data_IF_028129200419
#
_entry.id   IF_028129200419
#
_cell.length_a   1.000
_cell.length_b   1.000
_cell.length_c   1.000
_cell.angle_alpha   90.00
_cell.angle_beta   90.00
_cell.angle_gamma   90.00
#
_symmetry.space_group_name_H-M   'P 1'
#
loop_
_entity.id
_entity.type
_entity.pdbx_description
1 polymer ?
#
# COMPACT_ATOMS: atom_id res chain seq x y z
N UNK A 1 -5.47 27.15 -1.74
CA UNK A 1 -4.92 25.77 -1.36
C UNK A 1 -4.84 24.86 -2.37
N UNK A 2 -4.34 24.53 -2.79
CA UNK A 2 -4.44 23.59 -4.68
C UNK A 2 -3.88 21.84 -3.63
N UNK A 3 -4.42 21.08 -3.18
CA UNK A 3 -4.37 19.96 -3.13
C UNK A 3 -3.59 18.96 -4.53
N UNK A 4 -2.74 18.84 -4.65
CA UNK A 4 -2.09 17.75 -5.45
C UNK A 4 -3.09 16.21 -6.01
N UNK A 5 -3.62 16.49 -6.81
CA UNK A 5 -4.52 14.44 -7.02
C UNK A 5 -6.41 14.94 -6.75
N UNK A 6 -6.76 14.83 -7.89
CA UNK A 6 -8.26 14.10 -7.65
C UNK A 6 -8.22 12.78 -6.82
N UNK A 7 -8.53 12.83 -5.08
CA UNK A 7 -8.67 11.60 -4.27
C UNK A 7 -10.02 11.68 -4.79
N UNK A 8 -10.41 10.29 -4.72
CA UNK A 8 -11.44 9.73 -4.19
C UNK A 8 -11.40 9.12 -3.43
N UNK A 9 -12.47 8.73 -2.39
CA UNK A 9 -12.57 8.20 -0.96
C UNK A 9 -13.50 7.13 -1.75
N UNK A 10 -13.31 6.23 -1.10
CA UNK A 10 -14.13 4.86 -1.02
C UNK A 10 -14.60 4.80 -0.36
N UNK A 11 -15.76 4.44 0.09
CA UNK A 11 -16.83 3.75 0.98
C UNK A 11 -17.15 2.18 0.94
N UNK A 12 -17.53 1.18 1.72
CA UNK A 12 -18.29 0.08 1.46
C UNK A 12 -19.84 0.78 1.09
N UNK A 13 -20.23 -0.46 0.22
CA UNK A 13 -21.84 -0.20 -0.07
C UNK A 13 -22.29 -0.16 1.46
N UNK A 14 -23.36 0.70 1.81
CA UNK A 14 -24.32 1.40 2.58
C UNK A 14 -25.23 -0.01 3.22
N UNK A 15 -24.69 -0.92 3.36
CA UNK A 15 -25.93 -2.59 2.95
C UNK A 15 -25.53 -2.97 5.05
N UNK A 16 -25.90 -4.01 5.49
CA UNK A 16 -25.59 -4.29 6.26
C UNK A 16 -26.70 -3.01 7.74
N UNK A 17 -25.86 -4.13 9.05
CA UNK A 17 -26.34 -3.04 10.65
C UNK A 17 -25.36 -1.49 9.96
N UNK A 18 -24.61 -1.54 9.32
CA UNK A 18 -23.44 -0.13 9.06
C UNK A 18 -24.13 0.67 8.20
N UNK A 19 -25.15 0.39 7.31
CA UNK A 19 -25.69 1.23 6.45
C UNK A 19 -26.06 2.50 7.04
N UNK A 20 -26.43 3.00 8.17
CA UNK A 20 -26.87 4.41 8.46
C UNK A 20 -25.60 5.22 8.52
N UNK A 21 -24.73 4.77 9.28
CA UNK A 21 -23.51 5.11 9.55
C UNK A 21 -22.52 5.08 8.45
N UNK A 22 -22.42 4.23 7.68
CA UNK A 22 -21.89 4.97 5.79
C UNK A 22 -22.08 5.72 5.43
N UNK A 23 -23.88 5.41 5.37
CA UNK A 23 -24.78 6.66 4.22
C UNK A 23 -23.99 8.27 4.97
N UNK A 24 -24.36 8.44 6.60
CA UNK A 24 -23.98 9.50 7.01
C UNK A 24 -22.61 10.18 6.92
N UNK A 25 -21.56 8.96 7.32
CA UNK A 25 -20.36 9.39 6.53
C UNK A 25 -20.12 9.99 4.82
N UNK A 26 -20.45 9.50 3.88
CA UNK A 26 -20.68 9.74 2.29
C UNK A 26 -20.81 11.03 2.45
N UNK A 27 -22.35 11.04 3.12
CA UNK A 27 -22.72 12.71 3.09
C UNK A 27 -21.98 13.93 3.80
N UNK A 28 -21.58 13.37 4.72
CA UNK A 28 -20.42 14.52 5.04
C UNK A 28 -19.43 14.85 4.02
N UNK A 29 -18.84 13.43 4.08
CA UNK A 29 -17.42 13.39 2.90
C UNK A 29 -17.86 14.54 1.51
N UNK A 30 -18.76 14.25 0.83
CA UNK A 30 -19.71 14.69 -0.23
C UNK A 30 -19.88 16.33 0.08
N UNK A 31 -20.22 16.50 1.66
CA UNK A 31 -20.94 17.97 2.27
C UNK A 31 -19.41 18.95 2.34
N UNK A 32 -18.64 17.93 2.56
CA UNK A 32 -17.11 18.88 2.64
C UNK A 32 -16.52 19.21 0.90
N UNK A 33 -16.98 18.55 0.32
CA UNK A 33 -16.25 18.34 -1.20
C UNK A 33 -15.49 17.40 -1.77
N UNK A 34 -15.16 16.78 -1.00
CA UNK A 34 -14.68 15.44 -1.84
C UNK A 34 -15.39 14.62 -2.43
N UNK A 35 -14.83 14.36 -3.44
CA UNK A 35 -15.52 13.07 -4.33
C UNK A 35 -15.16 11.55 -3.74
N UNK A 36 -16.39 10.87 -3.64
CA UNK A 36 -16.57 9.78 -3.07
C UNK A 36 -17.34 9.00 -4.00
N UNK A 37 -16.95 7.77 -4.11
CA UNK A 37 -18.11 6.31 -4.57
C UNK A 37 -18.25 5.26 -3.27
N UNK A 38 -18.96 4.59 -3.73
CA UNK A 38 -19.16 3.23 -2.85
C UNK A 38 -18.82 2.00 -3.64
N UNK A 39 -18.05 1.38 -3.16
CA UNK A 39 -17.78 -0.14 -3.58
C UNK A 39 -18.70 -1.19 -3.49
N UNK A 40 -19.09 -2.29 -3.77
CA UNK A 40 -19.88 -3.37 -3.88
C UNK A 40 -18.66 -4.37 -2.52
N UNK A 41 -18.00 -4.40 -3.28
CA UNK A 41 -16.82 -5.31 -2.96
C UNK A 41 -15.29 -4.61 -2.59
N UNK A 42 -16.10 -3.83 -1.09
CA UNK A 42 -14.72 -3.21 -0.61
C UNK A 42 -13.27 -3.58 -0.11
N UNK A 43 -13.42 -5.32 0.22
CA UNK A 43 -12.34 -5.85 0.45
C UNK A 43 -11.38 -6.01 -0.84
N UNK A 44 -11.79 -5.97 -2.20
CA UNK A 44 -11.04 -6.08 -3.15
C UNK A 44 -10.52 -5.07 -3.02
N UNK A 45 -11.06 -3.82 -2.84
CA UNK A 45 -10.42 -2.18 -3.14
C UNK A 45 -9.39 -2.15 -2.23
N UNK A 46 -9.63 -2.49 -0.95
CA UNK A 46 -8.68 -2.58 0.11
C UNK A 46 -7.56 -3.16 -0.40
N UNK A 47 -7.71 -4.51 -0.81
CA UNK A 47 -6.38 -5.42 -1.18
C UNK A 47 -5.76 -5.16 -2.74
N UNK A 48 -6.67 -4.21 -3.40
CA UNK A 48 -5.65 -3.46 -4.73
C UNK A 48 -4.85 -3.20 -4.06
N UNK A 49 -5.27 -1.46 -3.09
CA UNK A 49 -4.30 -0.54 -2.28
C UNK A 49 -3.40 -1.33 -1.43
N UNK A 50 -3.30 -2.43 -0.74
CA UNK A 50 -2.22 -3.35 -0.07
C UNK A 50 -1.12 -3.82 -1.13
N UNK A 51 -1.58 -4.58 -2.41
CA UNK A 51 -1.03 -5.11 -3.11
C UNK A 51 -0.02 -3.88 -3.95
N UNK A 52 -0.12 -3.07 -4.13
CA UNK A 52 0.26 -1.90 -5.19
C UNK A 52 1.45 -1.15 -3.92
N UNK A 53 1.03 -0.57 -2.80
CA UNK A 53 1.45 -0.64 -1.54
C UNK A 53 2.73 -1.55 -1.25
N UNK A 54 2.53 -2.48 -0.95
CA UNK A 54 3.31 -3.81 -1.22
C UNK A 54 4.81 -3.70 -1.82
N UNK A 55 4.54 -3.67 -3.03
CA UNK A 55 5.17 -4.07 -4.19
C UNK A 55 6.03 -2.43 -4.50
N UNK A 56 5.56 -1.05 -4.52
CA UNK A 56 6.01 0.51 -4.87
C UNK A 56 6.70 0.82 -3.28
N UNK A 57 6.15 0.88 -2.01
CA UNK A 57 7.06 1.48 -1.34
C UNK A 57 8.29 0.92 -1.06
N UNK A 58 8.39 -0.83 -0.53
CA UNK A 58 9.46 -1.80 -0.50
C UNK A 58 10.62 -0.90 -1.11
N UNK A 59 10.67 -0.98 -2.48
CA UNK A 59 11.42 -0.77 -3.46
C UNK A 59 11.94 0.26 -3.72
N UNK A 60 10.76 1.28 -3.83
CA UNK A 60 11.09 3.31 -3.71
C UNK A 60 11.71 3.14 -2.14
N UNK A 61 11.65 2.72 -1.65
CA UNK A 61 12.17 2.98 -0.11
C UNK A 61 13.87 2.14 0.02
N UNK A 62 13.78 1.05 -0.32
CA UNK A 62 14.91 0.83 -0.15
C UNK A 62 16.24 0.95 -1.06
N UNK A 63 15.44 1.63 -2.79
CA UNK A 63 17.02 2.13 -3.83
C UNK A 63 16.80 3.94 -4.14
N UNK A 64 15.78 4.38 -3.10
CA UNK A 64 15.63 5.70 -3.46
C UNK A 64 15.33 6.33 -4.66
N UNK A 65 14.30 6.06 -5.13
CA UNK A 65 13.66 6.25 -6.50
C UNK A 65 12.24 6.50 -6.21
N UNK A 66 11.92 7.55 -7.50
CA UNK A 66 10.90 7.79 -7.69
C UNK A 66 10.12 6.68 -8.46
N UNK A 67 8.59 6.86 -7.80
CA UNK A 67 7.52 5.57 -8.50
C UNK A 67 8.00 5.17 -10.18
N UNK A 68 8.50 6.27 -11.07
CA UNK A 68 7.86 5.89 -12.33
C UNK A 68 9.30 5.34 -12.66
N UNK A 69 10.20 5.11 -11.96
CA UNK A 69 11.70 4.04 -11.94
C UNK A 69 11.47 2.69 -11.99
N UNK A 70 10.29 2.42 -10.89
CA UNK A 70 9.99 0.99 -10.88
C UNK A 70 9.56 0.33 -12.35
N UNK A 71 9.41 0.91 -13.51
CA UNK A 71 8.74 0.15 -14.35
C UNK A 71 10.44 -0.44 -14.87
N UNK A 72 11.30 0.45 -14.51
CA UNK A 72 13.11 -0.37 -15.24
C UNK A 72 13.48 -1.71 -14.52
N UNK A 73 14.31 -2.22 -14.81
CA UNK A 73 15.16 -2.96 -14.26
C UNK A 73 16.20 -2.41 -13.71
N UNK A 74 16.38 -3.29 -12.47
CA UNK A 74 16.41 -4.29 -11.76
C UNK A 74 14.54 -4.06 -11.29
N UNK A 75 14.42 -3.12 -11.06
CA UNK A 75 13.50 -2.21 -9.77
C UNK A 75 12.19 -3.10 -10.21
N UNK A 76 11.68 -3.29 -11.56
CA UNK A 76 10.41 -4.41 -12.07
C UNK A 76 10.18 -5.17 -11.16
N UNK A 77 11.46 -6.13 -12.02
CA UNK A 77 11.58 -7.52 -10.93
C UNK A 77 11.15 -7.69 -9.67
N UNK A 78 11.38 -6.88 -8.85
CA UNK A 78 11.79 -7.14 -7.72
C UNK A 78 10.33 -6.24 -7.34
N UNK A 79 9.69 -5.40 -7.16
CA UNK A 79 8.12 -4.98 -7.38
C UNK A 79 7.48 -6.33 -7.75
N UNK A 80 7.11 -6.65 -8.97
CA UNK A 80 6.48 -7.74 -9.36
C UNK A 80 6.70 -9.19 -8.89
N UNK A 81 7.86 -8.93 -8.55
CA UNK A 81 8.12 -10.39 -7.03
C UNK A 81 7.50 -10.26 -5.42
N UNK A 82 7.64 -9.38 -5.11
CA UNK A 82 6.72 -8.79 -3.83
C UNK A 82 5.12 -8.94 -4.15
N UNK A 83 4.72 -8.09 -5.57
CA UNK A 83 3.50 -7.72 -5.50
C UNK A 83 2.91 -9.46 -5.61
N UNK A 84 3.37 -10.58 -6.12
CA UNK A 84 2.68 -11.77 -6.56
C UNK A 84 2.86 -12.79 -5.53
N UNK A 85 4.11 -12.47 -4.81
CA UNK A 85 3.75 -13.10 -3.16
C UNK A 85 2.63 -12.55 -2.42
N UNK A 86 2.36 -11.52 -2.21
CA UNK A 86 1.22 -10.61 -1.55
C UNK A 86 -0.33 -10.70 -2.76
N UNK A 87 -0.48 -10.84 -3.63
CA UNK A 87 -1.20 -11.19 -4.41
C UNK A 87 -1.87 -12.79 -3.91
N UNK A 88 -0.93 -13.50 -3.65
CA UNK A 88 -1.02 -15.46 -3.26
C UNK A 88 -1.47 -15.30 -1.91
N UNK A 89 -1.25 -14.21 -1.60
CA UNK A 89 -2.23 -13.61 0.35
C UNK A 89 -3.76 -13.81 0.25
N UNK A 90 -4.17 -12.44 -0.60
CA UNK A 90 -5.20 -11.92 -1.17
C UNK A 90 -6.21 -12.96 -1.56
N UNK A 91 -5.82 -14.21 -2.36
CA UNK A 91 -6.00 -14.93 -3.03
C UNK A 91 -6.06 -16.26 -2.01
N UNK A 92 -5.85 -16.34 -1.08
CA UNK A 92 -5.91 -17.61 0.05
C UNK A 92 -7.05 -16.97 0.97
N UNK A 93 -7.13 -15.70 1.31
CA UNK A 93 -8.14 -15.43 1.78
C UNK A 93 -9.23 -14.91 1.34
N UNK A 94 -9.64 -15.43 -0.23
CA UNK A 94 -10.66 -15.13 -0.88
C UNK A 94 -11.03 -13.78 -1.33
N UNK A 95 -10.09 -12.97 -1.41
CA UNK A 95 -10.15 -12.21 -2.53
C UNK A 95 -10.04 -12.09 -4.01
N UNK A 96 -10.84 -11.96 -4.45
CA UNK A 96 -10.68 -12.36 -6.87
C UNK A 96 -9.94 -11.12 -6.92
N UNK A 97 -8.82 -11.18 -7.26
CA UNK A 97 -7.37 -10.57 -7.98
C UNK A 97 -6.94 -11.22 -8.32
N UNK A 98 -6.72 -11.39 -9.64
CA UNK A 98 -5.83 -11.98 -10.90
C UNK A 98 -4.24 -11.32 -10.57
N UNK A 99 -3.44 -11.89 -10.85
CA UNK A 99 -1.75 -11.52 -10.42
C UNK A 99 -1.68 -10.53 -12.32
N UNK A 100 -2.58 -10.86 -13.21
CA UNK A 100 -2.45 -10.12 -14.31
C UNK A 100 -3.39 -8.74 -13.94
N UNK A 101 -4.58 -8.71 -13.11
CA UNK A 101 -5.17 -7.61 -12.63
C UNK A 101 -4.10 -7.20 -12.12
N UNK A 102 -3.53 -7.29 -10.89
CA UNK A 102 -2.36 -6.87 -9.95
C UNK A 102 -1.58 -6.06 -10.56
N UNK A 103 -1.05 -6.73 -11.14
CA UNK A 103 0.28 -6.18 -12.26
C UNK A 103 -0.52 -4.80 -13.04
N UNK A 104 -1.31 -5.14 -13.70
CA UNK A 104 -1.72 -3.57 -14.30
C UNK A 104 -2.58 -2.69 -13.62
N UNK A 105 -2.67 -2.58 -12.16
CA UNK A 105 -2.98 -1.93 -11.28
C UNK A 105 -1.53 -1.28 -10.99
N UNK A 106 -0.55 -1.83 -10.93
CA UNK A 106 0.78 -1.73 -10.05
C UNK A 106 1.59 -0.60 -11.52
N UNK A 107 1.13 -0.93 -12.34
CA UNK A 107 1.70 -0.29 -13.83
C UNK A 107 1.19 1.22 -13.76
N UNK A 108 -0.49 1.15 -13.64
CA UNK A 108 -1.31 2.48 -13.59
C UNK A 108 -0.62 2.92 -13.10
N UNK A 109 -0.48 2.86 -11.42
CA UNK A 109 -0.62 3.72 -10.39
C UNK A 109 1.27 4.22 -10.46
N UNK A 110 2.14 3.01 -10.70
CA UNK A 110 3.62 3.90 -10.78
C UNK A 110 3.36 5.09 -12.27
N UNK A 111 3.04 4.94 -13.33
CA UNK A 111 2.90 5.81 -14.13
C UNK A 111 1.96 7.43 -13.94
N UNK A 112 1.05 7.01 -13.22
CA UNK A 112 -0.07 8.44 -13.06
C UNK A 112 0.62 8.82 -11.77
N UNK A 113 2.09 8.36 -10.85
CA UNK A 113 2.76 9.10 -9.86
C UNK A 113 3.98 8.93 -9.98
N UNK A 114 4.48 8.60 -11.53
CA UNK A 114 5.71 8.74 -11.87
C UNK A 114 6.80 9.40 -10.82
N UNK A 115 6.50 11.05 -11.13
CA UNK A 115 7.36 12.06 -10.29
C UNK A 115 7.24 12.16 -8.85
N UNK A 116 6.51 11.28 -8.26
CA UNK A 116 6.16 11.14 -7.21
C UNK A 116 7.05 10.06 -5.90
N UNK A 117 7.77 10.59 -5.03
CA UNK A 117 8.31 9.45 -3.86
C UNK A 117 7.09 8.69 -3.13
N UNK A 118 7.49 7.83 -2.64
CA UNK A 118 6.27 6.84 -1.82
C UNK A 118 6.46 7.38 -0.30
N UNK A 119 5.49 7.16 -0.22
CA UNK A 119 5.13 7.40 1.54
C UNK A 119 6.30 6.99 2.06
N UNK A 120 6.50 5.81 2.22
CA UNK A 120 7.58 4.93 2.82
C UNK A 120 9.06 5.63 2.79
N UNK A 121 9.10 6.12 1.33
CA UNK A 121 10.19 6.86 1.06
C UNK A 121 10.68 8.05 1.66
N UNK A 122 9.47 8.93 1.65
CA UNK A 122 9.52 10.51 2.50
C UNK A 122 9.65 9.92 4.00
N UNK A 123 9.00 8.73 4.46
CA UNK A 123 9.04 8.43 5.79
C UNK A 123 10.77 8.33 5.98
N UNK A 124 11.41 7.77 5.62
CA UNK A 124 12.67 7.23 5.42
C UNK A 124 13.48 9.00 5.80
N UNK A 125 12.99 9.65 4.19
CA UNK A 125 13.82 11.09 3.84
C UNK A 125 13.85 11.95 5.51
N UNK A 126 12.22 12.19 6.16
CA UNK A 126 12.24 12.91 7.01
C UNK A 126 12.03 11.69 8.77
N UNK A 127 13.05 11.13 8.50
CA UNK A 127 13.79 10.50 9.83
C UNK A 127 12.49 10.04 10.77
N UNK A 128 11.26 9.50 9.89
CA UNK A 128 10.27 8.92 10.75
C UNK A 128 9.93 7.53 10.73
N UNK A 129 9.28 6.69 11.70
CA UNK A 129 9.19 5.33 11.55
C UNK A 129 8.19 5.05 10.13
N UNK A 130 8.45 4.06 9.74
CA UNK A 130 7.42 4.00 8.04
C UNK A 130 6.63 2.81 8.51
N UNK A 131 5.78 2.53 7.79
CA UNK A 131 4.25 1.32 7.53
C UNK A 131 4.69 0.32 7.28
N UNK A 132 6.06 -0.10 7.23
CA UNK A 132 6.45 -1.30 6.87
C UNK A 132 6.17 -2.43 7.59
N UNK A 133 5.91 -2.47 8.91
CA UNK A 133 5.43 -3.42 9.58
C UNK A 133 4.02 -3.71 9.65
N UNK A 134 3.18 -2.60 9.25
CA UNK A 134 1.83 -2.54 9.38
C UNK A 134 1.16 -3.26 7.61
N UNK A 135 1.91 -3.19 6.67
CA UNK A 135 1.78 -3.22 5.43
C UNK A 135 2.43 -4.89 5.19
N UNK A 136 3.35 -4.56 5.04
CA UNK A 136 4.43 -5.95 4.68
C UNK A 136 4.84 -6.84 6.09
N UNK A 137 4.68 -6.15 6.95
CA UNK A 137 4.20 -7.48 8.27
C UNK A 137 3.15 -7.71 8.04
N UNK A 138 2.20 -7.51 7.76
CA UNK A 138 1.00 -8.07 8.40
C UNK A 138 0.76 -9.01 7.21
N UNK A 139 1.29 -8.89 5.86
CA UNK A 139 1.41 -9.96 4.62
C UNK A 139 2.18 -11.36 5.03
N UNK A 140 3.37 -10.71 5.35
CA UNK A 140 4.22 -12.37 6.43
C UNK A 140 3.70 -12.70 7.39
N UNK A 141 2.25 -11.89 8.36
CA UNK A 141 1.79 -12.88 9.34
C UNK A 141 0.54 -13.62 8.69
N UNK A 142 -0.11 -13.11 7.50
CA UNK A 142 -1.47 -13.59 6.95
C UNK A 142 -0.70 -14.57 5.46
N UNK A 143 0.78 -14.44 5.52
CA UNK A 143 0.94 -15.84 4.43
C UNK A 143 1.66 -17.10 5.86
N UNK A 144 2.21 -16.51 6.12
CA UNK A 144 2.26 -17.90 7.52
C UNK A 144 1.06 -18.53 7.82
N UNK A 145 -0.26 -17.53 8.11
CA UNK A 145 -1.34 -18.35 8.41
C UNK A 145 -2.31 -19.07 7.55
N UNK A 146 -1.55 -19.05 6.40
CA UNK A 146 -1.87 -19.67 5.04
C UNK A 146 -0.96 -20.58 4.25
N UNK A 147 0.09 -20.68 5.25
CA UNK A 147 1.64 -21.62 4.82
C UNK A 147 1.91 -21.02 3.47
N UNK A 148 2.18 -19.75 3.46
CA UNK A 148 2.47 -19.22 1.75
C UNK A 148 3.87 -18.98 2.01
N UNK A 149 5.35 -18.84 1.20
CA UNK A 149 6.41 -18.54 1.49
C UNK A 149 6.41 -17.41 0.73
N UNK A 150 7.06 -16.16 1.26
CA UNK A 150 7.22 -14.80 0.96
C UNK A 150 8.49 -14.23 1.27
N UNK A 151 9.65 -14.95 0.66
CA UNK A 151 10.86 -14.93 0.68
C UNK A 151 11.23 -13.26 0.20
N UNK A 152 11.10 -12.76 -0.62
CA UNK A 152 10.95 -11.64 -1.59
C UNK A 152 10.31 -10.34 -0.19
N UNK A 153 9.47 -10.80 0.28
CA UNK A 153 8.80 -10.06 1.96
C UNK A 153 9.09 -10.31 2.49
N UNK A 154 9.91 -11.00 2.89
CA UNK A 154 10.92 -11.00 4.09
C UNK A 154 12.26 -9.90 4.22
N UNK A 155 12.91 -10.55 2.51
CA UNK A 155 14.36 -10.21 2.56
C UNK A 155 13.70 -8.16 2.83
N UNK A 156 12.72 -7.89 1.88
CA UNK A 156 12.59 -6.20 1.64
C UNK A 156 12.45 -5.62 3.30
N UNK A 157 11.65 -6.76 3.65
CA UNK A 157 11.49 -6.50 5.15
C UNK A 157 12.48 -5.95 5.93
N UNK A 158 13.37 -7.23 6.52
CA UNK A 158 14.79 -7.13 6.96
C UNK A 158 15.21 -6.00 6.53
N UNK A 159 15.62 -5.82 5.08
CA UNK A 159 16.65 -4.76 4.53
C UNK A 159 16.38 -3.16 4.88
N UNK A 160 14.56 -2.95 5.15
CA UNK A 160 14.01 -1.80 5.43
C UNK A 160 14.11 -1.58 6.61
N UNK A 161 13.84 -2.74 7.51
CA UNK A 161 14.20 -2.50 8.85
C UNK A 161 15.57 -1.95 9.78
N UNK A 162 16.55 -2.20 8.88
CA UNK A 162 18.22 -1.84 9.21
C UNK A 162 18.26 -0.57 8.33
N UNK A 163 17.51 -0.37 7.84
CA UNK A 163 17.80 1.31 6.95
C UNK A 163 17.03 2.63 7.93
N UNK A 164 15.71 1.77 8.60
CA UNK A 164 14.90 2.39 8.89
C UNK A 164 15.25 2.91 10.81
N UNK A 165 16.20 2.06 10.56
CA UNK A 165 16.83 2.00 12.43
C UNK A 165 18.37 3.02 11.58
N UNK A 166 18.70 2.97 10.89
CA UNK A 166 20.02 4.09 10.67
C UNK A 166 20.02 5.35 10.82
N UNK A 167 18.60 5.92 10.29
CA UNK A 167 18.59 7.01 9.94
C UNK A 167 16.84 7.50 10.98
N UNK A 168 16.16 6.36 11.70
CA UNK A 168 15.66 7.30 13.04
C UNK A 168 16.13 7.26 14.25
N UNK A 169 16.22 8.44 14.88
CA UNK A 169 16.19 8.84 15.99
C UNK A 169 14.86 9.05 16.87
N UNK A 170 14.96 8.00 17.93
CA UNK A 170 14.19 8.22 19.08
C UNK A 170 13.83 9.88 19.71
N UNK A 171 13.08 10.21 19.54
CA UNK A 171 12.86 11.94 20.13
C UNK A 171 13.49 11.34 21.67
N UNK A 172 13.64 11.76 22.49
CA UNK A 172 14.06 12.00 24.32
C UNK A 172 12.80 11.67 24.69
N UNK A 173 12.13 10.66 25.35
CA UNK A 173 10.73 11.10 26.72
C UNK A 173 10.98 12.54 27.09
N UNK A 174 9.57 13.32 27.03
CA UNK A 174 9.88 14.20 27.81
C UNK A 174 10.49 14.13 29.80
N UNK A 175 11.27 14.85 29.84
CA UNK A 175 11.51 14.32 31.59
C UNK A 175 10.60 15.13 32.25
#
# INVERSE_FOLDING_TARGET
>A
MRVPGEGEVVLPAPEGPAAAAIRRFDTLLRGAGLSVRTAVDFPREVWRKVLVNAAINPVTALHDIPNGRLLEEPYRREAVRLLREAAAVARALGVAISAAEAEADLERVVRATADNRSSMLQDIDRHRPTEVDAISGALLRLGRERHLAMPGTEEAVAQLRTRAAEVWSPKPEPS
#
